data_IF_223666007381
#
_entry.id   IF_223666007381
#
_cell.length_a   1.000
_cell.length_b   1.000
_cell.length_c   1.000
_cell.angle_alpha   90.00
_cell.angle_beta   90.00
_cell.angle_gamma   90.00
#
_symmetry.space_group_name_H-M   'P 1'
#
loop_
_entity.id
_entity.type
_entity.pdbx_description
1 polymer ?
#
# COMPACT_ATOMS: atom_id res chain seq x y z
N UNK A 1 -6.76 -0.94 25.06
CA UNK A 1 -6.33 -1.87 24.34
C UNK A 1 -7.18 -0.74 22.65
N UNK A 2 -8.17 0.22 22.76
CA UNK A 2 -8.49 0.60 21.74
C UNK A 2 -8.25 2.73 22.13
N UNK A 3 -7.24 2.62 22.33
CA UNK A 3 -6.37 3.90 22.65
C UNK A 3 -5.08 3.55 21.98
N UNK A 4 -4.35 2.73 21.94
CA UNK A 4 -2.50 2.41 21.69
C UNK A 4 -2.94 1.79 20.15
N UNK A 5 -4.23 1.28 19.68
CA UNK A 5 -4.18 0.80 18.00
C UNK A 5 -4.02 2.63 17.43
N UNK A 6 -5.47 3.21 17.67
CA UNK A 6 -5.38 4.69 17.31
C UNK A 6 -4.30 5.39 17.67
N UNK A 7 -3.84 5.79 18.58
CA UNK A 7 -2.48 6.54 18.61
C UNK A 7 -1.46 5.56 17.71
N UNK A 8 -0.98 4.60 17.47
CA UNK A 8 -0.36 4.25 16.68
C UNK A 8 -0.63 4.40 15.20
N UNK A 9 -1.66 4.09 14.84
CA UNK A 9 -2.07 4.89 13.58
C UNK A 9 -1.67 6.32 13.25
N UNK A 10 -1.95 7.12 14.24
CA UNK A 10 -1.56 8.70 14.18
C UNK A 10 -0.52 9.13 13.95
N UNK A 11 0.29 8.33 14.80
CA UNK A 11 1.91 8.38 14.81
C UNK A 11 2.50 7.70 13.95
N UNK A 12 1.80 6.90 13.12
CA UNK A 12 2.58 5.83 12.18
C UNK A 12 2.33 6.87 10.76
N UNK A 13 1.09 7.53 10.27
CA UNK A 13 0.78 8.67 9.66
C UNK A 13 1.95 9.70 9.82
N UNK A 14 2.08 10.05 10.91
CA UNK A 14 3.40 11.52 10.78
C UNK A 14 4.22 10.96 9.97
N UNK A 15 4.96 9.82 10.81
CA UNK A 15 6.24 9.13 10.17
C UNK A 15 6.09 8.51 8.73
N UNK A 16 4.79 8.11 8.03
CA UNK A 16 4.79 7.71 6.80
C UNK A 16 4.79 8.80 5.85
N UNK A 17 4.24 9.66 5.95
CA UNK A 17 4.35 11.15 5.82
C UNK A 17 5.69 11.91 5.82
N UNK A 18 6.57 11.37 6.96
CA UNK A 18 7.91 12.30 6.86
C UNK A 18 8.59 11.06 5.96
N UNK A 19 8.72 9.68 5.62
CA UNK A 19 9.35 8.73 4.68
C UNK A 19 9.27 9.50 3.42
N UNK A 20 7.87 9.96 2.78
CA UNK A 20 7.53 10.67 1.65
C UNK A 20 7.91 11.75 1.63
N UNK A 21 8.03 12.96 2.62
CA UNK A 21 8.77 13.65 2.32
C UNK A 21 10.20 13.78 2.33
N UNK A 22 10.83 12.89 2.92
CA UNK A 22 12.17 12.79 2.35
C UNK A 22 12.49 12.29 1.04
N UNK A 23 11.68 11.28 0.24
CA UNK A 23 11.48 10.95 -1.00
C UNK A 23 11.55 11.61 -2.09
N UNK A 24 10.72 12.80 -1.35
CA UNK A 24 10.06 13.98 -2.40
C UNK A 24 11.63 15.48 -2.28
N UNK A 25 11.94 14.95 -1.19
CA UNK A 25 13.25 15.92 -1.34
C UNK A 25 14.34 15.39 -1.93
N UNK A 26 14.57 14.30 -1.98
CA UNK A 26 15.89 13.60 -3.02
C UNK A 26 15.54 13.38 -4.31
N UNK A 27 14.57 13.71 -4.53
CA UNK A 27 13.70 13.92 -5.66
C UNK A 27 13.80 15.71 -6.57
N UNK A 28 14.62 15.87 -5.62
CA UNK A 28 14.40 17.64 -5.42
C UNK A 28 12.97 18.42 -5.40
N UNK A 29 11.95 18.50 -4.90
CA UNK A 29 11.04 18.83 -4.06
C UNK A 29 11.82 20.19 -3.12
N UNK A 30 11.42 21.44 -3.85
CA UNK A 30 11.22 22.46 -2.97
C UNK A 30 10.17 22.77 -1.63
N UNK A 31 9.72 21.60 -1.92
CA UNK A 31 8.30 21.86 -0.68
C UNK A 31 8.82 21.36 0.64
N UNK A 32 7.50 21.92 1.62
CA UNK A 32 7.77 21.73 3.43
C UNK A 32 7.31 20.55 3.35
N UNK A 33 7.15 19.87 4.42
CA UNK A 33 7.00 19.10 5.15
C UNK A 33 5.12 18.85 5.64
N UNK A 34 4.82 19.86 5.34
CA UNK A 34 3.24 20.21 5.62
C UNK A 34 2.70 19.73 4.33
N UNK A 35 3.34 20.52 3.05
CA UNK A 35 2.31 20.09 1.85
C UNK A 35 2.46 18.26 1.59
N UNK A 36 3.73 17.74 2.09
CA UNK A 36 4.04 16.57 1.93
C UNK A 36 2.89 15.83 2.93
N UNK A 37 2.45 16.01 3.93
CA UNK A 37 1.45 15.73 5.12
C UNK A 37 0.68 15.60 4.55
N UNK A 38 -0.06 16.59 4.20
CA UNK A 38 -1.60 17.12 2.91
C UNK A 38 -1.47 16.22 2.52
N UNK A 39 -0.37 16.27 1.28
CA UNK A 39 -0.73 15.16 0.07
C UNK A 39 -0.78 13.96 1.01
N UNK A 40 -0.02 13.55 2.03
CA UNK A 40 -0.26 11.97 2.17
C UNK A 40 -1.89 11.62 2.59
N UNK A 41 -2.43 13.01 3.44
CA UNK A 41 -3.25 13.00 4.54
C UNK A 41 -4.48 12.52 2.99
N UNK A 42 -4.88 13.90 2.11
CA UNK A 42 -5.51 13.37 1.16
C UNK A 42 -5.64 12.08 0.38
N UNK A 43 -4.31 11.41 0.00
CA UNK A 43 -4.23 10.02 -0.46
C UNK A 43 -5.04 9.27 0.43
N UNK A 44 -4.65 9.26 1.96
CA UNK A 44 -5.46 8.54 2.77
C UNK A 44 -7.30 8.67 3.18
N UNK A 45 -7.47 9.70 2.64
CA UNK A 45 -8.96 9.89 2.65
C UNK A 45 -9.62 9.62 1.77
N UNK A 46 -9.15 8.69 0.49
CA UNK A 46 -10.16 8.26 -0.35
C UNK A 46 -10.41 6.79 0.49
N UNK A 47 -9.91 6.19 1.57
CA UNK A 47 -9.73 4.94 2.05
C UNK A 47 -11.21 4.41 2.44
N UNK A 48 -12.48 5.27 2.28
CA UNK A 48 -13.96 5.02 1.70
C UNK A 48 -14.01 4.08 0.70
N UNK A 49 -13.64 4.70 -0.28
CA UNK A 49 -13.92 4.86 -1.64
C UNK A 49 -12.96 3.52 -1.95
N UNK A 50 -12.09 2.99 -1.88
CA UNK A 50 -10.57 1.96 -2.17
C UNK A 50 -11.15 1.24 -1.29
N UNK A 51 -11.82 1.51 -0.25
CA UNK A 51 -12.18 -0.15 0.99
C UNK A 51 -13.30 -1.04 -0.15
N UNK A 52 -14.21 -0.43 -0.88
CA UNK A 52 -15.31 -0.99 -1.29
C UNK A 52 -15.00 -1.50 -2.66
N UNK A 53 -13.93 -0.79 -3.28
CA UNK A 53 -13.27 -1.71 -4.27
C UNK A 53 -13.00 -2.83 -4.19
N UNK A 54 -11.59 -3.33 -2.83
CA UNK A 54 -11.15 -4.24 -2.36
C UNK A 54 -12.00 -5.22 -1.73
N UNK A 55 -13.29 -4.73 -1.52
CA UNK A 55 -14.19 -6.10 -1.99
C UNK A 55 -14.07 -7.10 -2.59
N UNK A 56 -13.71 -7.33 -4.18
CA UNK A 56 -13.52 -7.69 -4.87
C UNK A 56 -12.07 -8.57 -4.20
N UNK A 57 -11.90 -9.70 -3.96
CA UNK A 57 -10.88 -10.29 -3.66
C UNK A 57 -9.46 -10.41 -4.91
N UNK A 58 -8.46 -9.75 -4.39
CA UNK A 58 -7.59 -10.24 -5.89
C UNK A 58 -7.80 -8.78 -6.26
N UNK A 59 -7.96 -8.38 -7.28
CA UNK A 59 -8.63 -7.18 -7.99
C UNK A 59 -8.81 -6.06 -7.56
N UNK A 60 -9.52 -5.84 -6.49
CA UNK A 60 -9.97 -4.72 -5.60
C UNK A 60 -8.57 -4.17 -5.15
N UNK A 61 -7.79 -4.95 -4.26
CA UNK A 61 -6.48 -4.86 -3.90
C UNK A 61 -5.92 -3.98 -4.86
N UNK A 62 -5.54 -4.87 -5.78
CA UNK A 62 -4.69 -4.51 -7.02
C UNK A 62 -5.22 -2.97 -7.77
N UNK A 63 -6.69 -2.93 -7.91
CA UNK A 63 -7.23 -1.86 -8.27
C UNK A 63 -7.17 -0.19 -7.57
N UNK A 64 -7.07 -0.62 -5.68
CA UNK A 64 -7.40 0.27 -4.56
C UNK A 64 -5.48 0.61 -4.87
N UNK A 65 -4.70 -0.09 -5.20
CA UNK A 65 -3.25 0.09 -4.90
C UNK A 65 -2.76 1.27 -6.59
N UNK A 66 -3.33 0.74 -7.27
CA UNK A 66 -3.02 1.27 -8.65
C UNK A 66 -3.45 2.79 -8.57
N UNK A 67 -4.37 3.19 -7.89
CA UNK A 67 -5.56 4.18 -7.63
C UNK A 67 -4.33 5.17 -6.70
N UNK A 68 -3.80 4.76 -5.60
CA UNK A 68 -3.01 5.55 -4.84
C UNK A 68 -1.56 5.63 -5.35
N UNK A 69 -0.90 4.96 -6.26
CA UNK A 69 0.11 5.10 -6.80
C UNK A 69 -0.29 6.57 -8.12
N UNK A 70 -1.12 6.07 -8.72
CA UNK A 70 -1.53 7.11 -9.61
C UNK A 70 -1.71 8.97 -8.82
N UNK A 71 -2.58 8.76 -7.63
CA UNK A 71 -2.40 10.23 -7.16
C UNK A 71 -1.23 10.39 -6.35
N UNK A 72 -0.26 9.38 -6.18
CA UNK A 72 1.00 10.13 -5.69
C UNK A 72 2.43 9.90 -7.14
N UNK A 73 1.34 9.74 -8.13
CA UNK A 73 2.27 10.75 -9.33
C UNK A 73 1.67 11.71 -9.53
N UNK A 74 0.55 12.17 -9.84
CA UNK A 74 -0.16 13.42 -9.87
C UNK A 74 0.24 14.56 -9.03
N UNK A 75 0.59 13.79 -7.58
CA UNK A 75 1.21 14.83 -6.29
C UNK A 75 2.35 14.86 -6.87
N UNK A 76 3.15 14.25 -6.79
CA UNK A 76 5.29 14.42 -7.48
C UNK A 76 4.88 15.34 -8.33
N UNK A 77 4.06 15.34 -9.46
CA UNK A 77 4.48 16.10 -10.51
C UNK A 77 3.86 17.25 -10.45
N UNK A 78 2.65 17.58 -10.10
CA UNK A 78 1.52 18.87 -10.14
C UNK A 78 1.94 19.34 -8.86
N UNK A 79 2.52 19.22 -7.53
CA UNK A 79 2.36 20.04 -6.17
C UNK A 79 4.03 19.73 -5.59
N UNK A 80 4.46 18.87 -6.34
CA UNK A 80 6.57 18.84 -5.68
C UNK A 80 6.75 19.18 -6.99
N UNK A 81 6.10 19.58 -8.17
CA UNK A 81 6.91 20.52 -9.13
C UNK A 81 8.36 19.11 -10.34
N UNK A 82 8.21 18.03 -10.13
CA UNK A 82 9.17 16.59 -10.44
C UNK A 82 8.69 16.16 -11.86
N UNK A 83 9.28 16.06 -12.49
CA UNK A 83 9.21 15.94 -14.17
C UNK A 83 8.61 14.82 -14.24
N UNK A 84 7.03 14.70 -14.94
CA UNK A 84 6.15 13.26 -14.90
C UNK A 84 6.72 12.32 -15.44
N UNK A 85 7.95 12.09 -16.36
CA UNK A 85 8.34 10.70 -16.36
C UNK A 85 9.64 10.01 -15.35
N UNK A 86 9.84 10.94 -14.42
CA UNK A 86 10.61 10.62 -13.20
C UNK A 86 9.49 10.45 -11.94
N UNK A 87 8.20 11.16 -12.34
CA UNK A 87 7.17 10.75 -10.83
C UNK A 87 6.68 9.22 -11.75
N UNK A 88 6.47 8.95 -12.90
CA UNK A 88 5.99 8.22 -13.58
C UNK A 88 7.27 6.64 -13.20
N UNK A 89 8.56 7.16 -13.38
CA UNK A 89 9.00 5.76 -12.88
C UNK A 89 9.06 5.32 -11.78
N UNK A 90 9.21 6.17 -10.52
CA UNK A 90 9.48 6.22 -9.42
C UNK A 90 8.22 5.25 -8.95
N UNK A 91 7.24 5.91 -9.18
CA UNK A 91 6.22 5.96 -8.17
C UNK A 91 5.19 4.53 -9.33
N UNK A 92 5.75 4.07 -10.16
CA UNK A 92 5.59 3.09 -10.93
C UNK A 92 6.39 1.87 -11.29
N UNK A 93 7.68 1.53 -10.92
CA UNK A 93 8.20 0.68 -9.75
C UNK A 93 7.84 0.51 -8.81
N UNK A 94 7.33 1.57 -8.34
CA UNK A 94 7.56 0.99 -6.30
C UNK A 94 5.97 0.27 -6.54
N UNK A 95 5.36 0.97 -7.27
CA UNK A 95 3.52 0.46 -7.60
C UNK A 95 3.32 -0.89 -7.84
N UNK A 96 4.62 -1.78 -9.36
CA UNK A 96 4.50 -2.48 -9.40
C UNK A 96 4.89 -3.91 -8.45
N UNK A 97 6.22 -3.46 -7.84
CA UNK A 97 6.44 -4.67 -7.02
C UNK A 97 5.59 -4.70 -5.68
N UNK A 98 5.18 -3.39 -5.27
CA UNK A 98 4.23 -3.68 -3.91
C UNK A 98 3.11 -4.38 -4.18
N UNK A 99 2.75 -4.71 -5.61
CA UNK A 99 1.81 -5.10 -6.12
C UNK A 99 1.98 -6.59 -6.40
N UNK A 100 2.71 -7.17 -6.96
CA UNK A 100 3.88 -8.58 -6.65
C UNK A 100 3.68 -9.22 -5.42
N UNK A 101 4.92 -8.60 -4.82
CA UNK A 101 4.39 -8.79 -3.22
C UNK A 101 3.30 -9.04 -2.08
N UNK A 102 2.44 -8.51 -2.79
CA UNK A 102 1.05 -8.75 -2.51
C UNK A 102 0.39 -9.60 -3.22
N UNK A 103 0.50 -10.16 -4.15
CA UNK A 103 -0.27 -11.21 -5.19
C UNK A 103 0.92 -12.92 -4.11
N UNK A 104 2.18 -12.35 -4.36
CA UNK A 104 2.65 -13.71 -3.83
C UNK A 104 2.48 -14.05 -2.52
N UNK A 105 2.72 -13.34 -1.44
CA UNK A 105 1.33 -13.46 -0.12
C UNK A 105 0.77 -14.18 -0.35
N UNK A 106 -0.39 -13.85 -1.38
CA UNK A 106 -1.62 -14.29 -1.34
C UNK A 106 -1.61 -15.61 -2.16
N UNK A 107 -1.33 -16.28 -2.84
CA UNK A 107 -0.72 -17.59 -3.58
C UNK A 107 0.35 -18.49 -2.30
N UNK A 108 1.03 -18.09 -1.17
CA UNK A 108 1.96 -18.62 -0.78
C UNK A 108 1.15 -18.87 0.13
N UNK A 109 0.69 -18.41 1.26
CA UNK A 109 -1.26 -18.46 1.79
C UNK A 109 -1.89 -19.79 1.41
N UNK A 110 -2.71 -19.60 0.09
CA UNK A 110 -2.99 -20.49 -0.19
C UNK A 110 -2.40 -22.20 -0.47
N UNK A 111 -0.83 -21.94 -0.86
CA UNK A 111 -0.24 -23.16 -0.41
C UNK A 111 -0.21 -23.84 0.57
N UNK A 112 0.39 -23.14 1.70
CA UNK A 112 0.59 -23.51 2.83
C UNK A 112 -0.92 -23.90 3.75
N UNK A 113 -2.18 -23.29 3.62
CA UNK A 113 -3.61 -23.42 4.25
C UNK A 113 -3.76 -25.30 2.96
N UNK A 114 -3.56 -25.24 1.85
CA UNK A 114 -4.10 -26.64 0.81
C UNK A 114 -3.15 -27.65 1.66
N UNK A 115 -1.47 -27.51 2.42
CA UNK A 115 -0.70 -28.15 2.55
C UNK A 115 -1.20 -29.12 3.93
N UNK A 116 -1.52 -27.66 4.83
CA UNK A 116 -2.21 -28.14 6.01
C UNK A 116 -3.81 -29.50 6.13
N UNK A 117 -4.37 -28.80 4.73
CA UNK A 117 -6.03 -29.22 5.07
C UNK A 117 -5.39 -30.66 4.40
N UNK A 118 -4.42 -31.16 3.60
CA UNK A 118 -4.03 -32.46 3.01
C UNK A 118 -3.55 -33.65 4.43
N UNK A 119 -2.63 -32.81 5.13
CA UNK A 119 -2.07 -33.42 6.18
C UNK A 119 -2.91 -33.60 7.14
N UNK A 120 -3.80 -32.74 7.96
CA UNK A 120 -4.79 -32.95 8.55
C UNK A 120 -5.63 -34.22 7.87
N UNK A 121 -6.23 -34.43 6.47
CA UNK A 121 -6.96 -35.19 6.74
C UNK A 121 -6.03 -36.54 6.42
N UNK A 122 -4.91 -36.92 6.09
CA UNK A 122 -3.96 -37.99 6.34
C UNK A 122 -3.76 -38.62 7.77
N UNK A 123 -3.72 -37.62 8.68
CA UNK A 123 -4.06 -38.29 10.00
C UNK A 123 -5.30 -38.63 10.08
N UNK A 124 -5.74 -38.02 10.56
CA UNK A 124 -7.78 -38.62 10.21
C UNK A 124 -7.75 -40.11 9.93
N UNK A 125 -7.60 -40.18 8.36
CA UNK A 125 -7.31 -41.52 7.71
C UNK A 125 -6.69 -42.86 8.15
N UNK A 126 -5.61 -42.22 8.92
CA UNK A 126 -4.41 -43.99 9.59
C UNK A 126 -4.97 -43.64 10.96
N UNK A 127 -6.02 -42.91 11.87
CA UNK A 127 -6.67 -43.27 12.96
C UNK A 127 -7.42 -43.98 12.62
N UNK A 128 -8.08 -44.89 11.83
CA UNK A 128 -9.02 -46.14 11.52
C UNK A 128 -8.24 -47.07 11.46
#
# INVERSE_FOLDING_TARGET
MFIAIEAGIFVGGFLAAFLLHILWKVLGSGENYETSYRVFAYTAAISPVTSVIAFVPALGVAIAMAWVFLLLIIATSRVHGIKKPVAVAVWGVVGVLMIMLTLSYELGYKDTVSLLAKSSKVSVGEGK
#
